data_IF_210120562835
#
_entry.id   IF_210120562835
#
_cell.length_a   1.000
_cell.length_b   1.000
_cell.length_c   1.000
_cell.angle_alpha   90.00
_cell.angle_beta   90.00
_cell.angle_gamma   90.00
#
_symmetry.space_group_name_H-M   'P 1'
#
loop_
_entity.id
_entity.type
_entity.pdbx_description
1 polymer ?
#
# COMPACT_ATOMS: atom_id res chain seq x y z
N UNK A 1 22.71 11.22 -26.26
CA UNK A 1 22.92 13.53 -25.83
C UNK A 1 21.71 13.58 -25.66
N UNK A 2 21.01 13.78 -27.20
CA UNK A 2 19.42 14.17 -27.43
C UNK A 2 18.52 14.08 -26.72
N UNK A 3 18.51 12.25 -26.49
CA UNK A 3 17.82 11.26 -25.85
C UNK A 3 17.79 11.19 -24.50
N UNK A 4 18.57 11.75 -24.17
CA UNK A 4 19.09 11.46 -22.67
C UNK A 4 18.32 13.08 -22.04
N UNK A 5 18.58 13.91 -22.58
CA UNK A 5 17.76 15.45 -22.31
C UNK A 5 16.23 15.09 -22.64
N UNK A 6 16.06 14.86 -23.55
CA UNK A 6 14.58 14.46 -23.53
C UNK A 6 13.77 14.08 -22.25
N UNK A 7 14.43 12.71 -21.98
CA UNK A 7 13.85 11.79 -20.83
C UNK A 7 13.70 12.21 -19.73
N UNK A 8 14.95 13.18 -19.49
CA UNK A 8 14.91 14.24 -18.47
C UNK A 8 14.08 14.92 -18.11
N UNK A 9 13.77 15.60 -19.67
CA UNK A 9 12.90 16.69 -19.66
C UNK A 9 11.65 16.13 -19.73
N UNK A 10 10.87 15.01 -19.98
CA UNK A 10 9.87 14.09 -19.61
C UNK A 10 9.48 14.01 -17.91
N UNK A 11 10.78 13.43 -17.08
CA UNK A 11 10.87 13.03 -15.82
C UNK A 11 10.26 14.28 -15.29
N UNK A 12 11.04 15.75 -15.65
CA UNK A 12 11.15 16.81 -15.06
C UNK A 12 9.56 17.49 -15.01
N UNK A 13 9.15 16.99 -15.79
CA UNK A 13 7.18 17.61 -16.34
C UNK A 13 6.27 16.42 -15.58
N UNK A 14 6.73 15.51 -15.78
CA UNK A 14 5.98 14.30 -14.79
C UNK A 14 6.16 14.85 -13.26
N UNK A 15 7.14 15.12 -12.63
CA UNK A 15 7.49 15.86 -11.07
C UNK A 15 6.65 16.88 -11.36
N UNK A 16 6.55 17.99 -12.11
CA UNK A 16 5.85 19.17 -12.08
C UNK A 16 4.35 18.95 -12.07
N UNK A 17 3.56 18.01 -13.22
CA UNK A 17 2.67 17.38 -13.00
C UNK A 17 2.08 17.17 -11.60
N UNK A 18 2.67 16.07 -10.78
CA UNK A 18 2.38 15.70 -9.70
C UNK A 18 2.02 16.45 -8.73
N UNK A 19 3.33 17.16 -8.56
CA UNK A 19 3.03 18.97 -7.42
C UNK A 19 2.13 19.57 -7.98
N UNK A 20 1.87 19.97 -8.99
CA UNK A 20 0.75 20.61 -9.24
C UNK A 20 -0.75 20.12 -8.90
N UNK A 21 -0.81 18.57 -9.08
CA UNK A 21 -2.39 17.81 -8.53
C UNK A 21 -1.92 17.99 -7.13
N UNK A 22 -0.85 17.58 -6.01
CA UNK A 22 -1.03 17.22 -5.30
C UNK A 22 -1.67 18.59 -4.47
N UNK A 23 -1.09 19.84 -4.63
CA UNK A 23 -1.74 20.66 -4.08
C UNK A 23 -3.41 20.92 -4.11
N UNK A 24 -3.67 20.95 -5.60
CA UNK A 24 -5.14 21.12 -5.75
C UNK A 24 -6.10 19.70 -4.83
N UNK A 25 -5.52 18.79 -4.73
CA UNK A 25 -6.12 17.94 -4.11
C UNK A 25 -6.14 17.66 -2.28
N UNK A 26 -4.86 18.40 -1.92
CA UNK A 26 -4.54 18.68 -0.87
C UNK A 26 -6.23 19.89 -0.22
N UNK A 27 -5.75 20.93 -1.11
CA UNK A 27 -6.92 21.77 -1.28
C UNK A 27 -8.41 21.35 -0.95
N UNK A 28 -8.85 20.49 -2.36
CA UNK A 28 -10.06 19.80 -2.19
C UNK A 28 -10.23 18.98 -0.89
N UNK A 29 -9.48 18.56 -0.63
CA UNK A 29 -9.06 17.37 0.24
C UNK A 29 -9.93 18.09 1.97
N UNK A 30 -8.92 19.48 2.40
CA UNK A 30 -9.11 20.88 3.37
C UNK A 30 -10.37 20.99 3.27
N UNK A 31 -11.02 21.33 2.36
CA UNK A 31 -12.68 22.08 2.23
C UNK A 31 -12.96 20.99 2.13
N UNK A 32 -13.14 19.72 2.10
CA UNK A 32 -13.86 18.64 2.23
C UNK A 32 -13.69 18.78 4.36
N UNK A 33 -12.60 18.50 4.34
CA UNK A 33 -12.79 18.10 5.93
C UNK A 33 -13.56 19.34 6.59
N UNK A 34 -13.15 20.49 6.31
CA UNK A 34 -14.01 22.09 6.58
C UNK A 34 -15.75 21.38 6.87
N UNK A 35 -15.88 20.95 5.55
CA UNK A 35 -17.11 20.46 5.18
C UNK A 35 -17.91 19.40 6.48
N UNK A 36 -17.19 18.47 6.54
CA UNK A 36 -17.53 17.70 7.83
C UNK A 36 -17.39 17.54 8.94
N UNK A 37 -16.79 18.95 9.45
CA UNK A 37 -17.41 19.31 10.75
C UNK A 37 -18.33 19.19 11.11
N UNK A 38 -19.28 19.76 10.06
CA UNK A 38 -21.01 20.15 10.36
C UNK A 38 -21.78 18.90 10.53
N UNK A 39 -21.52 17.87 9.93
CA UNK A 39 -22.09 16.68 10.13
C UNK A 39 -21.47 15.74 11.27
N UNK A 40 -22.74 16.28 12.74
CA UNK A 40 -22.55 15.45 13.73
C UNK A 40 -22.91 14.05 12.97
N UNK A 41 -22.20 13.56 12.93
CA UNK A 41 -22.50 11.60 12.84
C UNK A 41 -21.68 10.80 14.02
N UNK A 42 -22.71 10.27 14.46
CA UNK A 42 -22.66 9.50 15.75
C UNK A 42 -21.40 8.51 16.16
N UNK A 43 -19.77 9.00 16.90
CA UNK A 43 -19.19 8.34 16.89
C UNK A 43 -19.10 6.99 17.34
N UNK A 44 -18.64 6.20 16.67
CA UNK A 44 -18.56 4.65 17.11
C UNK A 44 -17.86 4.83 18.50
N UNK A 45 -18.23 4.20 19.49
CA UNK A 45 -17.33 3.65 20.98
C UNK A 45 -15.82 3.10 20.75
N UNK A 46 -15.71 2.38 19.27
CA UNK A 46 -14.49 2.07 18.77
C UNK A 46 -13.25 2.18 17.86
N UNK A 47 -13.87 4.05 17.29
CA UNK A 47 -12.95 4.67 16.78
C UNK A 47 -12.18 5.46 17.26
N UNK A 48 -10.53 5.19 17.42
CA UNK A 48 -9.65 6.26 17.67
C UNK A 48 -9.72 7.82 17.07
N UNK A 49 -9.72 8.33 18.74
CA UNK A 49 -10.06 9.77 18.47
C UNK A 49 -8.99 10.60 17.56
N UNK A 50 -8.06 9.97 17.53
CA UNK A 50 -6.52 10.77 17.22
C UNK A 50 -6.47 10.27 14.90
N UNK A 51 -7.67 9.65 14.60
CA UNK A 51 -7.62 9.08 13.31
C UNK A 51 -7.25 10.08 12.04
N UNK A 52 -7.88 11.27 12.58
CA UNK A 52 -7.97 12.24 11.71
C UNK A 52 -6.57 12.81 11.30
N UNK A 53 -5.72 13.12 12.69
CA UNK A 53 -4.33 13.45 12.48
C UNK A 53 -3.40 12.51 11.81
N UNK A 54 -3.58 11.55 12.39
CA UNK A 54 -3.02 10.55 11.32
C UNK A 54 -3.17 10.51 10.47
N UNK A 55 -4.05 10.37 9.66
CA UNK A 55 -4.49 9.91 8.16
C UNK A 55 -4.25 11.27 7.89
N UNK A 56 -4.16 12.12 7.85
CA UNK A 56 -3.22 13.49 7.41
C UNK A 56 -1.82 13.67 7.15
N UNK A 57 -1.36 12.97 8.36
CA UNK A 57 0.27 12.65 8.52
C UNK A 57 0.45 11.92 6.94
N UNK A 58 -0.46 10.79 7.12
CA UNK A 58 -0.35 9.41 5.98
C UNK A 58 -0.26 9.72 4.89
N UNK A 59 -1.50 11.01 4.42
CA UNK A 59 -1.20 11.11 2.98
C UNK A 59 -0.40 12.14 2.40
N UNK A 60 0.31 13.21 3.36
CA UNK A 60 0.91 13.86 3.22
C UNK A 60 2.42 13.42 3.00
N UNK A 61 2.70 11.77 3.97
CA UNK A 61 3.69 11.38 3.72
C UNK A 61 3.50 10.38 2.08
N UNK A 62 2.41 10.05 2.07
CA UNK A 62 2.34 9.39 0.38
C UNK A 62 2.48 10.86 -0.58
N UNK A 63 2.40 11.49 -0.55
CA UNK A 63 2.08 12.82 -1.66
C UNK A 63 3.59 12.85 -1.80
N UNK A 64 5.05 12.76 -0.74
CA UNK A 64 5.93 12.89 -0.89
C UNK A 64 6.50 11.81 -1.54
N UNK A 65 6.16 10.76 -1.07
CA UNK A 65 6.84 9.58 -1.98
C UNK A 65 6.10 9.28 -3.49
N UNK A 66 5.26 9.82 -3.63
CA UNK A 66 4.02 9.75 -4.86
C UNK A 66 5.66 11.13 -5.59
N UNK A 67 5.99 12.40 -5.04
CA UNK A 67 6.63 12.75 -5.85
C UNK A 67 8.32 12.56 -6.20
N UNK A 68 8.25 11.97 -5.59
CA UNK A 68 9.87 10.85 -5.61
C UNK A 68 9.88 9.66 -6.04
N UNK A 69 8.83 9.11 -6.40
CA UNK A 69 8.40 7.56 -7.08
C UNK A 69 9.61 7.29 -7.92
N UNK A 70 9.87 8.07 -8.92
CA UNK A 70 10.89 7.19 -10.18
C UNK A 70 12.50 7.54 -9.62
N UNK A 71 12.39 8.32 -8.93
CA UNK A 71 14.32 8.66 -8.03
C UNK A 71 14.32 7.41 -7.15
N UNK A 72 13.21 7.11 -6.64
CA UNK A 72 13.36 5.94 -5.58
C UNK A 72 13.43 4.63 -6.09
N UNK A 73 12.34 4.37 -7.48
CA UNK A 73 12.63 2.78 -8.41
C UNK A 73 13.96 3.08 -8.84
N UNK A 74 14.06 4.17 -9.50
CA UNK A 74 15.92 3.74 -9.85
C UNK A 74 17.13 3.53 -9.04
N UNK A 75 16.78 4.48 -7.45
CA UNK A 75 18.25 4.14 -6.76
C UNK A 75 17.67 2.26 -6.00
N UNK A 76 16.22 2.01 -5.75
CA UNK A 76 16.12 0.86 -5.40
C UNK A 76 16.78 -0.05 -6.72
N UNK A 77 16.61 -0.08 -7.89
CA UNK A 77 17.14 -0.93 -8.82
C UNK A 77 16.10 -1.68 -9.23
N UNK A 78 15.28 -1.52 -9.36
CA UNK A 78 13.67 -2.21 -9.74
C UNK A 78 14.01 -2.36 -10.91
N UNK A 79 13.93 -1.53 -11.79
CA UNK A 79 14.57 -1.73 -13.18
C UNK A 79 15.16 -2.51 -13.59
N UNK A 80 16.23 -2.84 -13.30
CA UNK A 80 17.23 -3.26 -13.36
C UNK A 80 17.36 -4.94 -12.74
N UNK A 81 15.83 -5.58 -12.05
CA UNK A 81 15.40 -6.98 -11.94
C UNK A 81 15.31 -7.23 -13.27
N UNK A 82 15.32 -9.05 -13.24
CA UNK A 82 15.28 -9.82 -14.46
C UNK A 82 13.43 -8.96 -14.75
N UNK A 83 12.65 -9.89 -15.43
CA UNK A 83 11.43 -9.58 -15.62
C UNK A 83 10.94 -11.20 -16.19
N UNK A 84 10.65 -11.93 -15.13
CA UNK A 84 9.75 -11.79 -13.66
C UNK A 84 11.24 -11.76 -13.00
N UNK A 85 10.83 -10.95 -12.15
CA UNK A 85 12.18 -10.36 -10.71
C UNK A 85 11.68 -10.22 -9.54
N UNK A 86 12.26 -10.75 -9.09
CA UNK A 86 12.21 -10.50 -6.99
C UNK A 86 13.54 -10.25 -6.34
N UNK A 87 13.80 -9.25 -5.74
CA UNK A 87 14.42 -8.88 -4.67
C UNK A 87 14.00 -8.88 -3.13
N UNK A 88 14.74 -9.76 -2.35
CA UNK A 88 13.81 -9.66 -0.81
C UNK A 88 14.94 -9.03 0.31
N UNK A 89 14.82 -8.21 1.36
CA UNK A 89 15.40 -8.46 2.42
C UNK A 89 14.78 -8.13 3.63
N UNK A 90 15.23 -8.78 4.38
CA UNK A 90 14.63 -9.39 5.78
C UNK A 90 15.71 -8.28 7.03
N UNK A 91 14.96 -8.23 8.06
CA UNK A 91 15.79 -7.86 9.26
C UNK A 91 14.56 -7.79 10.35
N UNK A 92 14.55 -9.38 11.10
CA UNK A 92 13.78 -9.56 12.29
C UNK A 92 13.91 -8.80 13.47
N UNK A 93 15.35 -8.41 13.55
CA UNK A 93 15.75 -7.69 15.03
C UNK A 93 15.75 -5.92 14.69
N UNK A 94 15.31 -5.79 13.21
CA UNK A 94 15.36 -3.82 13.35
C UNK A 94 14.15 -3.51 14.37
N UNK A 95 14.60 -2.08 14.97
CA UNK A 95 13.63 -1.73 15.69
C UNK A 95 13.85 -0.31 15.20
N UNK A 96 12.73 1.03 15.03
CA UNK A 96 13.04 1.62 14.68
C UNK A 96 13.79 2.04 13.06
N UNK A 97 13.61 0.70 12.48
CA UNK A 97 14.06 0.29 10.91
C UNK A 97 13.56 -0.81 9.85
N UNK A 98 13.53 -0.94 9.10
CA UNK A 98 12.85 -1.80 7.98
C UNK A 98 13.08 -3.18 8.19
N UNK A 99 12.24 -3.84 8.55
CA UNK A 99 12.32 -5.47 9.25
C UNK A 99 11.93 -5.93 7.60
N UNK A 100 11.45 -5.31 6.93
CA UNK A 100 11.15 -6.22 5.97
C UNK A 100 10.94 -5.23 4.41
N UNK A 101 12.11 -5.41 3.79
CA UNK A 101 11.78 -4.82 1.90
C UNK A 101 11.77 -5.47 0.85
N UNK A 102 11.16 -5.37 0.21
CA UNK A 102 11.00 -6.41 -1.15
C UNK A 102 10.70 -5.30 -2.64
N UNK A 103 11.20 -5.76 -3.73
CA UNK A 103 11.19 -5.20 -5.01
C UNK A 103 11.08 -6.34 -6.21
N UNK A 104 9.76 -6.17 -6.66
CA UNK A 104 9.17 -7.03 -7.89
C UNK A 104 9.40 -6.27 -9.28
N UNK A 105 9.78 -7.30 -10.05
CA UNK A 105 9.13 -7.13 -11.52
C UNK A 105 8.48 -7.69 -12.27
N UNK A 106 7.42 -6.97 -12.56
CA UNK A 106 6.62 -8.58 -14.05
C UNK A 106 6.33 -7.99 -15.60
N UNK A 107 5.82 -8.37 -16.06
CA UNK A 107 4.97 -8.03 -17.82
C UNK A 107 4.16 -8.73 -17.17
N UNK A 108 2.61 -7.45 -17.95
CA UNK A 108 1.33 -8.41 -17.72
C UNK A 108 0.94 -8.32 -19.13
N UNK A 109 0.31 -9.33 -19.57
CA UNK A 109 0.03 -9.25 -20.95
C UNK A 109 -1.12 -8.60 -21.56
N UNK A 110 -1.62 -7.17 -20.90
CA UNK A 110 -2.52 -6.29 -20.84
C UNK A 110 -3.08 -4.91 -20.66
N UNK A 111 -3.45 -4.11 -21.59
CA UNK A 111 -2.81 -2.91 -21.87
C UNK A 111 -2.92 -2.16 -20.40
N UNK A 112 -2.55 -0.88 -20.14
CA UNK A 112 -1.88 -0.12 -19.29
C UNK A 112 -3.62 0.48 -18.45
N UNK A 113 -4.40 0.97 -19.21
CA UNK A 113 -5.24 1.10 -18.83
C UNK A 113 -6.15 0.32 -18.05
N UNK A 114 -6.19 -1.01 -18.59
CA UNK A 114 -7.49 -2.04 -17.87
C UNK A 114 -6.19 -2.69 -16.91
N UNK A 115 -5.15 -2.55 -17.26
CA UNK A 115 -4.21 -3.34 -15.82
C UNK A 115 -4.04 -2.15 -14.73
N UNK A 116 -4.31 -1.15 -14.47
CA UNK A 116 -4.57 0.20 -13.93
C UNK A 116 -5.70 0.09 -13.17
N UNK A 117 -6.95 -0.28 -13.93
CA UNK A 117 -8.30 -0.02 -13.40
C UNK A 117 -8.53 -1.86 -12.36
N UNK A 118 -7.93 -2.61 -13.03
CA UNK A 118 -7.75 -3.62 -11.83
C UNK A 118 -7.24 -3.53 -10.93
N UNK A 119 -6.09 -3.04 -10.74
CA UNK A 119 -4.86 -2.85 -10.24
C UNK A 119 -5.60 -2.48 -8.49
N UNK A 120 -6.21 -1.21 -9.05
CA UNK A 120 -6.66 -0.52 -7.99
C UNK A 120 -8.15 -1.44 -7.49
N UNK A 121 -8.42 -2.13 -7.71
CA UNK A 121 -9.44 -3.07 -7.47
C UNK A 121 -9.01 -4.07 -6.30
N UNK A 122 -7.92 -4.67 -6.46
CA UNK A 122 -6.86 -5.35 -6.10
C UNK A 122 -6.29 -4.75 -4.84
N UNK A 123 -5.32 -3.33 -4.88
CA UNK A 123 -4.91 -2.71 -3.66
C UNK A 123 -5.92 -2.20 -3.09
N UNK A 124 -7.27 -2.39 -3.30
CA UNK A 124 -8.19 -1.48 -2.54
C UNK A 124 -8.44 -2.72 -1.32
N UNK A 125 -8.29 -3.63 -1.47
CA UNK A 125 -8.90 -5.02 -1.21
C UNK A 125 -7.51 -5.74 -0.28
N UNK A 126 -6.82 -4.82 -0.43
CA UNK A 126 -5.08 -5.54 0.06
C UNK A 126 -5.11 -5.21 1.36
N UNK A 127 -4.82 -6.77 2.12
CA UNK A 127 -4.88 -6.48 3.94
C UNK A 127 -6.35 -6.08 4.25
N UNK A 128 -7.55 -6.47 3.19
CA UNK A 128 -8.54 -6.93 3.81
C UNK A 128 -9.24 -8.13 3.48
N UNK A 129 -10.43 -7.78 2.27
CA UNK A 129 -10.66 -8.99 2.12
C UNK A 129 -9.69 -9.67 1.41
N UNK A 130 -8.77 -9.13 0.54
CA UNK A 130 -7.49 -9.77 -0.56
C UNK A 130 -6.82 -10.88 0.94
N UNK A 131 -6.51 -10.73 1.84
CA UNK A 131 -6.34 -11.35 3.27
C UNK A 131 -7.01 -12.75 3.63
N UNK A 132 -8.36 -13.05 3.34
CA UNK A 132 -9.22 -13.92 3.26
C UNK A 132 -8.86 -14.91 2.01
N UNK A 133 -8.04 -14.46 0.94
CA UNK A 133 -8.13 -15.58 -0.22
C UNK A 133 -6.80 -16.10 -0.20
N UNK A 134 -6.07 -15.62 0.85
CA UNK A 134 -4.62 -16.28 1.26
C UNK A 134 -4.74 -17.67 2.11
N UNK A 135 -4.66 -18.21 1.77
CA UNK A 135 -4.79 -20.04 2.73
C UNK A 135 -3.94 -19.59 3.78
N UNK A 136 -4.38 -20.36 4.77
CA UNK A 136 -4.39 -20.38 6.01
C UNK A 136 -3.75 -19.34 7.23
N UNK A 137 -4.04 -17.69 6.45
CA UNK A 137 -4.45 -17.03 7.25
C UNK A 137 -5.79 -16.72 8.10
N UNK A 138 -5.87 -17.10 9.34
CA UNK A 138 -7.16 -16.68 10.39
C UNK A 138 -7.34 -15.64 10.97
N UNK A 139 -7.49 -14.55 9.92
CA UNK A 139 -7.48 -12.88 10.39
C UNK A 139 -9.16 -12.68 10.50
N UNK A 140 -9.45 -12.13 11.07
CA UNK A 140 -10.83 -11.52 11.10
C UNK A 140 -11.27 -9.88 11.05
N UNK A 141 -11.61 -9.59 10.07
CA UNK A 141 -11.15 -7.98 10.03
C UNK A 141 -12.98 -7.02 10.56
N UNK A 142 -12.71 -6.57 11.51
CA UNK A 142 -13.96 -5.54 12.09
C UNK A 142 -13.74 -4.18 11.37
N UNK A 143 -14.92 -3.72 10.37
CA UNK A 143 -14.41 -1.86 10.13
C UNK A 143 -14.97 -1.03 11.33
N UNK A 144 -14.02 0.01 11.56
CA UNK A 144 -14.69 0.90 12.47
C UNK A 144 -15.60 1.74 11.55
N UNK A 145 -17.18 1.85 11.89
CA UNK A 145 -18.55 2.12 11.05
C UNK A 145 -18.34 3.63 10.45
N UNK A 146 -17.13 4.32 10.35
CA UNK A 146 -17.40 5.85 9.69
C UNK A 146 -15.92 6.40 8.80
N UNK A 147 -15.08 5.46 8.63
CA UNK A 147 -13.94 5.88 8.19
C UNK A 147 -13.45 4.71 6.86
N UNK A 148 -14.10 4.62 6.08
CA UNK A 148 -13.91 4.30 4.97
C UNK A 148 -14.55 5.34 3.84
N UNK A 149 -13.27 6.73 3.17
CA UNK A 149 -13.60 7.71 2.74
C UNK A 149 -12.81 6.93 1.36
N UNK A 150 -13.66 7.15 0.06
CA UNK A 150 -13.43 6.42 -0.97
C UNK A 150 -13.59 8.17 -2.41
N UNK A 151 -12.53 8.74 -2.43
CA UNK A 151 -12.38 9.49 -3.62
C UNK A 151 -11.68 9.02 -4.91
N UNK A 152 -11.70 9.62 -5.63
CA UNK A 152 -11.27 8.82 -7.35
C UNK A 152 -10.18 8.58 -7.30
N UNK A 153 -9.28 9.40 -6.35
CA UNK A 153 -7.72 9.18 -6.27
C UNK A 153 -7.03 8.67 -4.74
N UNK A 154 -7.94 8.65 -3.85
CA UNK A 154 -7.48 8.85 -2.74
C UNK A 154 -8.68 7.53 -1.74
N UNK A 155 -8.18 6.42 -1.03
CA UNK A 155 -8.85 5.87 -0.18
C UNK A 155 -8.25 5.99 1.50
N UNK A 156 -9.06 6.48 2.35
CA UNK A 156 -8.53 6.05 3.72
C UNK A 156 -9.75 5.13 4.45
N UNK A 157 -8.66 4.57 5.18
CA UNK A 157 -9.70 3.36 5.69
C UNK A 157 -8.94 3.00 7.44
N UNK A 158 -10.09 2.55 8.37
CA UNK A 158 -9.55 2.09 9.44
C UNK A 158 -10.46 0.81 9.88
N UNK A 159 -9.76 -0.13 10.64
CA UNK A 159 -10.38 -1.31 10.81
C UNK A 159 -9.56 -1.86 12.26
N UNK A 160 -9.78 -2.62 12.79
CA UNK A 160 -9.39 -3.85 13.78
C UNK A 160 -9.37 -5.35 13.06
N UNK A 161 -7.95 -5.44 13.12
CA UNK A 161 -7.84 -6.80 12.45
C UNK A 161 -7.44 -7.68 13.37
N UNK A 162 -8.20 -8.81 14.07
CA UNK A 162 -7.84 -9.41 14.82
C UNK A 162 -7.13 -10.98 14.46
N UNK A 163 -6.16 -11.53 15.46
CA UNK A 163 -5.34 -12.74 15.28
C UNK A 163 -6.30 -13.77 16.08
N UNK A 164 -7.16 -14.46 15.48
CA UNK A 164 -7.67 -15.24 16.88
C UNK A 164 -6.39 -16.88 17.07
N UNK A 165 -6.08 -17.17 17.70
CA UNK A 165 -5.16 -18.37 17.91
C UNK A 165 -3.38 -17.81 17.84
N UNK A 166 -3.29 -16.52 18.10
CA UNK A 166 -2.20 -16.22 18.03
C UNK A 166 -1.87 -15.83 19.90
N UNK A 167 -1.04 -16.60 20.45
CA UNK A 167 -0.60 -16.38 21.97
C UNK A 167 -0.88 -15.02 22.83
N UNK A 168 -0.06 -13.95 22.13
CA UNK A 168 0.33 -12.88 22.89
C UNK A 168 -0.73 -11.46 22.11
N UNK A 169 -1.20 -11.70 21.11
CA UNK A 169 -1.70 -10.74 20.50
C UNK A 169 -3.15 -10.98 20.11
N UNK A 170 -3.78 -9.46 20.55
CA UNK A 170 -5.32 -10.37 20.13
C UNK A 170 -5.70 -10.20 18.85
N UNK A 171 -4.94 -8.71 18.27
CA UNK A 171 -4.93 -8.03 16.47
C UNK A 171 -4.73 -6.76 16.67
N UNK A 172 -4.85 -6.13 15.88
CA UNK A 172 -4.20 -4.92 15.59
C UNK A 172 -5.08 -3.79 14.86
N UNK A 173 -5.04 -2.76 15.57
CA UNK A 173 -5.86 -1.63 14.88
C UNK A 173 -4.78 -0.94 13.84
N UNK A 174 -5.58 -0.89 13.10
CA UNK A 174 -4.89 -0.33 11.37
C UNK A 174 -5.79 0.75 10.85
N UNK A 175 -4.59 1.32 10.30
CA UNK A 175 -5.28 2.70 9.29
C UNK A 175 -4.32 2.58 8.06
N UNK A 176 -5.10 2.76 7.13
CA UNK A 176 -4.55 2.62 5.73
C UNK A 176 -4.99 3.92 4.93
N UNK A 177 -4.21 4.19 4.12
CA UNK A 177 -4.52 5.42 3.31
C UNK A 177 -3.64 4.57 1.69
N UNK A 178 -4.35 4.83 0.05
CA UNK A 178 -3.76 4.89 -0.93
C UNK A 178 -4.41 6.40 -1.55
N UNK A 179 -2.98 6.55 -2.50
CA UNK A 179 -3.22 7.73 -3.60
C UNK A 179 -2.76 7.13 -4.79
N UNK A 180 -3.73 7.02 -5.46
CA UNK A 180 -3.58 6.57 -7.14
C UNK A 180 -3.51 7.91 -8.20
N UNK A 181 -2.59 7.94 -9.22
CA UNK A 181 -3.12 8.92 -10.27
C UNK A 181 -2.45 7.63 -11.45
N UNK A 182 -3.45 7.79 -12.33
CA UNK A 182 -3.22 7.52 -14.11
C UNK A 182 -3.29 8.05 -14.48
N UNK A 183 -2.43 8.27 -15.32
CA UNK A 183 -2.04 9.25 -16.53
C UNK A 183 -1.71 7.80 -18.04
N UNK A 184 -1.88 8.80 -19.07
CA UNK A 184 -1.82 8.11 -20.35
C UNK A 184 -0.67 7.13 -20.55
N UNK A 185 0.73 7.30 -19.91
CA UNK A 185 1.75 6.02 -20.28
C UNK A 185 1.83 5.89 -18.86
N UNK A 186 1.49 5.96 -17.93
CA UNK A 186 2.00 5.91 -16.06
C UNK A 186 0.73 5.77 -15.32
N UNK A 187 0.97 4.45 -14.41
CA UNK A 187 -0.39 4.56 -13.24
C UNK A 187 0.83 4.30 -12.09
N UNK A 188 0.38 4.99 -11.40
CA UNK A 188 1.03 5.03 -9.52
C UNK A 188 -0.29 4.92 -8.17
N UNK A 189 0.42 4.07 -7.85
CA UNK A 189 -0.12 3.51 -6.26
C UNK A 189 0.51 3.89 -5.45
N UNK A 190 0.91 4.62 -4.13
CA UNK A 190 1.13 4.66 -2.72
C UNK A 190 0.27 4.22 -1.82
N UNK A 191 0.39 3.29 -0.96
CA UNK A 191 -0.23 2.86 -0.39
C UNK A 191 0.03 2.72 1.19
N UNK A 192 -0.29 3.14 2.14
CA UNK A 192 0.79 3.49 3.44
C UNK A 192 -0.27 2.73 4.61
N UNK A 193 0.51 2.17 5.51
CA UNK A 193 -0.41 1.51 6.51
C UNK A 193 0.37 1.42 7.72
N UNK A 194 -0.21 2.02 8.53
CA UNK A 194 -0.37 1.46 9.86
C UNK A 194 -0.67 0.73 11.11
N UNK A 195 -0.50 -0.03 11.70
CA UNK A 195 -0.97 -1.37 12.35
C UNK A 195 -0.10 -1.19 14.25
N UNK A 196 -1.09 -0.61 14.84
CA UNK A 196 -0.64 -0.88 16.50
C UNK A 196 -0.95 -2.72 16.89
N UNK A 197 -0.40 -3.07 16.85
CA UNK A 197 -0.78 -4.40 17.50
C UNK A 197 -1.22 -4.36 19.18
N UNK A 198 -2.45 -5.08 19.68
CA UNK A 198 -2.72 -4.85 20.77
C UNK A 198 -2.97 -6.44 21.81
N UNK A 199 -2.11 -6.20 22.85
CA UNK A 199 -2.16 -7.46 23.89
C UNK A 199 -3.40 -8.23 24.00
N UNK A 200 -3.50 -9.72 24.06
CA UNK A 200 -4.46 -10.51 24.42
C UNK A 200 -4.65 -9.90 25.82
N UNK A 201 -6.46 -9.80 26.20
CA UNK A 201 -7.40 -9.63 27.15
C UNK A 201 -7.16 -8.59 28.14
N UNK A 202 -6.04 -7.65 27.75
CA UNK A 202 -5.66 -5.89 27.85
C UNK A 202 -6.56 -4.93 26.96
N UNK A 203 -5.92 -5.36 25.67
CA UNK A 203 -5.86 -4.70 24.82
C UNK A 203 -4.96 -3.19 24.79
N UNK A 204 -4.57 -3.47 25.83
CA UNK A 204 -3.20 -2.19 25.58
C UNK A 204 -1.95 -2.44 24.40
N UNK A 205 -1.31 -1.53 24.18
CA UNK A 205 -0.35 -1.50 23.17
C UNK A 205 0.85 -2.12 23.65
N UNK A 206 1.53 -2.73 22.89
CA UNK A 206 2.60 -3.99 22.92
C UNK A 206 4.02 -3.11 23.03
N UNK A 207 3.92 -2.08 22.74
CA UNK A 207 4.97 -0.94 22.84
C UNK A 207 5.74 -0.44 21.11
N UNK A 208 5.40 -1.13 20.48
CA UNK A 208 5.56 -1.09 19.36
C UNK A 208 4.31 -0.78 18.22
N UNK A 209 4.80 0.00 17.12
CA UNK A 209 3.48 0.09 15.54
C UNK A 209 4.81 -0.44 14.67
N UNK A 210 3.59 -1.04 13.49
CA UNK A 210 4.09 -1.47 12.25
C UNK A 210 3.90 -0.72 11.19
N UNK A 211 5.20 0.32 10.28
CA UNK A 211 4.51 1.12 9.30
C UNK A 211 4.90 0.36 8.12
N UNK A 212 4.36 -0.03 7.14
CA UNK A 212 4.32 -0.12 5.85
C UNK A 212 4.00 0.74 4.50
N UNK A 213 5.15 0.66 3.71
CA UNK A 213 4.39 1.42 2.50
C UNK A 213 5.09 0.37 1.07
N UNK A 214 3.72 0.57 0.11
CA UNK A 214 3.63 -0.02 -1.12
C UNK A 214 3.80 0.60 -1.90
N UNK A 215 4.46 1.00 -2.81
CA UNK A 215 4.88 1.59 -3.96
C UNK A 215 4.30 0.42 -5.46
N UNK A 216 3.25 1.07 -5.95
CA UNK A 216 2.97 0.31 -7.76
C UNK A 216 3.13 1.37 -8.51
N UNK A 217 4.51 0.82 -10.00
CA UNK A 217 4.55 1.58 -10.75
C UNK A 217 4.47 0.67 -11.82
N UNK A 218 3.37 1.41 -13.06
CA UNK A 218 2.81 0.57 -14.17
C UNK A 218 3.10 1.35 -15.20
N UNK A 219 3.58 0.71 -16.25
CA UNK A 219 4.32 1.69 -17.73
C UNK A 219 3.71 0.88 -18.84
N UNK A 220 3.19 1.34 -19.70
CA UNK A 220 3.04 0.63 -21.31
C UNK A 220 4.78 -0.28 -21.40
N UNK A 221 4.06 -1.40 -21.79
CA UNK A 221 5.67 -2.25 -22.17
C UNK A 221 6.25 -1.87 -23.34
N UNK A 222 7.29 -2.08 -23.61
CA UNK A 222 7.83 -1.97 -24.73
C UNK A 222 7.83 -2.69 -25.70
N UNK A 223 7.32 -4.12 -25.11
CA UNK A 223 7.30 -5.21 -26.17
C UNK A 223 5.62 -5.72 -26.47
N UNK A 224 5.67 -6.11 -27.76
CA UNK A 224 3.66 -5.91 -28.09
C UNK A 224 4.13 -7.66 -27.59
N UNK A 225 2.87 -7.75 -27.68
CA UNK A 225 2.55 -9.45 -26.72
C UNK A 225 2.25 -10.40 -28.59
N UNK A 226 2.19 -11.63 -28.27
CA UNK A 226 2.19 -12.16 -29.57
C UNK A 226 1.05 -12.11 -30.46
N UNK A 227 -0.09 -11.18 -29.51
CA UNK A 227 -1.58 -11.08 -30.21
C UNK A 227 -1.50 -10.22 -30.54
N UNK A 228 -0.28 -9.11 -30.55
CA UNK A 228 -0.45 -7.72 -30.94
C UNK A 228 -0.82 -6.16 -30.09
N UNK A 229 -1.34 -7.01 -28.85
CA UNK A 229 -1.84 -6.12 -27.85
C UNK A 229 -1.15 -5.36 -26.91
N UNK A 230 -1.31 -4.62 -26.40
CA UNK A 230 -0.39 -3.91 -25.33
C UNK A 230 -0.04 -4.73 -24.11
N UNK A 231 1.31 -4.04 -23.53
CA UNK A 231 1.87 -5.23 -22.23
C UNK A 231 1.89 -3.84 -21.30
N UNK A 232 1.54 -3.94 -20.17
CA UNK A 232 1.97 -3.57 -18.31
C UNK A 232 3.28 -3.85 -18.11
N UNK A 233 4.46 -3.40 -17.94
CA UNK A 233 5.24 -3.47 -17.07
C UNK A 233 4.89 -2.65 -15.35
N UNK A 234 4.74 -4.04 -14.56
CA UNK A 234 4.29 -3.61 -13.19
C UNK A 234 5.20 -3.75 -12.69
N UNK A 235 6.38 -2.73 -11.80
CA UNK A 235 7.12 -2.38 -10.89
C UNK A 235 6.67 -2.23 -9.90
N UNK A 236 7.05 -3.21 -8.20
CA UNK A 236 6.31 -3.10 -7.45
C UNK A 236 7.49 -3.03 -6.46
N UNK A 237 7.90 -1.62 -4.67
CA UNK A 237 8.21 -1.77 -3.98
C UNK A 237 7.36 -1.73 -2.93
N UNK A 238 7.71 -2.73 -1.91
CA UNK A 238 7.21 -2.62 -0.24
C UNK A 238 8.25 -2.84 0.47
N UNK A 239 7.95 -1.75 1.56
CA UNK A 239 8.76 -1.76 2.76
C UNK A 239 7.77 -1.73 4.49
N UNK A 240 8.37 -2.98 5.16
CA UNK A 240 7.65 -2.58 6.60
C UNK A 240 8.94 -2.06 7.47
N UNK A 241 8.33 -1.28 8.14
CA UNK A 241 9.22 -0.87 9.74
C UNK A 241 9.12 -1.09 10.74
N UNK A 242 9.44 -1.27 11.68
CA UNK A 242 8.98 -1.08 13.18
C UNK A 242 9.72 0.05 13.86
N UNK A 243 8.29 0.64 14.39
CA UNK A 243 8.89 1.73 15.52
C UNK A 243 8.44 1.95 17.30
N UNK A 244 9.35 2.08 18.09
CA UNK A 244 9.12 2.15 19.46
C UNK A 244 7.81 3.54 19.60
N UNK A 245 6.37 2.82 20.25
CA UNK A 245 5.92 3.75 20.78
C UNK A 245 5.66 4.56 22.03
N UNK A 246 7.03 4.45 22.59
CA UNK A 246 7.58 5.00 23.96
C UNK A 246 6.75 4.54 25.65
N UNK A 247 5.55 3.22 24.89
CA UNK A 247 5.05 2.27 26.21
C UNK A 247 6.02 0.87 26.38
N UNK A 248 6.21 1.07 27.44
CA UNK A 248 7.09 -0.23 27.27
C UNK A 248 6.49 -1.60 26.78
N UNK A 249 7.82 -1.91 26.30
CA UNK A 249 8.13 -3.37 25.67
C UNK A 249 7.77 -4.52 26.18
N UNK A 250 7.00 -5.55 26.59
CA UNK A 250 7.39 -6.70 27.16
C UNK A 250 8.62 -7.34 26.42
N UNK A 251 8.77 -8.68 27.85
CA UNK A 251 10.11 -9.31 26.57
C UNK A 251 9.99 -10.03 25.87
N UNK A 252 8.40 -10.74 26.26
CA UNK A 252 8.24 -11.49 24.72
C UNK A 252 7.78 -11.00 23.68
N UNK A 253 7.53 -9.54 23.47
CA UNK A 253 6.97 -9.07 22.13
C UNK A 253 8.49 -8.64 21.74
N UNK A 254 9.69 -8.36 22.40
CA UNK A 254 10.93 -8.49 21.48
C UNK A 254 11.19 -9.38 21.03
N UNK A 255 11.18 -10.54 21.11
CA UNK A 255 11.25 -12.08 20.91
C UNK A 255 11.36 -11.59 18.73
N UNK A 256 12.31 -12.31 18.42
CA UNK A 256 12.15 -11.72 16.69
C UNK A 256 11.32 -12.88 15.88
N UNK A 257 10.41 -13.99 16.75
CA UNK A 257 9.72 -15.08 16.28
C UNK A 257 8.46 -13.92 16.14
N UNK A 258 8.06 -13.40 16.87
CA UNK A 258 6.45 -12.49 17.20
C UNK A 258 6.33 -11.72 15.82
N UNK A 259 7.57 -11.33 14.80
CA UNK A 259 7.18 -10.93 13.86
C UNK A 259 7.11 -12.14 12.25
N UNK A 260 7.69 -12.79 12.69
CA UNK A 260 7.82 -13.85 11.72
C UNK A 260 6.63 -14.14 10.70
N UNK A 261 5.63 -14.01 11.44
CA UNK A 261 3.98 -14.15 11.10
C UNK A 261 3.82 -12.92 10.43
N UNK A 262 3.72 -12.14 10.97
CA UNK A 262 3.40 -10.40 10.08
C UNK A 262 4.67 -10.53 8.90
N UNK A 263 5.87 -10.97 8.78
CA UNK A 263 6.71 -11.23 7.02
C UNK A 263 6.09 -11.61 6.64
N UNK A 264 5.97 -13.12 7.17
CA UNK A 264 5.53 -14.13 6.09
C UNK A 264 4.04 -13.57 5.31
N UNK A 265 3.15 -12.86 6.28
CA UNK A 265 1.89 -12.76 5.72
C UNK A 265 2.28 -11.50 4.61
N UNK A 266 3.10 -10.23 4.83
CA UNK A 266 3.29 -9.39 4.34
C UNK A 266 4.19 -10.19 2.55
N UNK A 267 5.14 -11.08 3.13
CA UNK A 267 5.74 -11.68 1.69
C UNK A 267 4.55 -12.34 0.57
N UNK A 268 3.60 -12.80 1.62
CA UNK A 268 2.73 -12.95 0.34
C UNK A 268 1.98 -12.60 0.08
N UNK A 269 1.73 -11.54 0.62
CA UNK A 269 0.29 -10.18 0.01
C UNK A 269 1.10 -9.64 -0.78
N UNK A 270 2.50 -9.77 -1.12
CA UNK A 270 2.72 -8.82 -2.17
C UNK A 270 3.60 -9.41 -3.01
N UNK A 271 3.90 -10.23 -3.16
CA UNK A 271 4.49 -11.75 -4.43
C UNK A 271 2.86 -11.94 -4.92
N UNK A 272 1.84 -11.95 -4.11
CA UNK A 272 0.29 -12.39 -5.13
C UNK A 272 0.12 -11.29 -5.56
N UNK A 273 0.11 -10.07 -5.30
CA UNK A 273 -0.31 -8.91 -6.11
C UNK A 273 -0.54 -9.33 -7.63
N UNK A 274 0.61 -9.29 -8.60
CA UNK A 274 0.80 -9.35 -10.11
C UNK A 274 -0.17 -10.55 -10.13
N UNK A 275 -0.31 -11.55 -9.96
CA UNK A 275 -0.87 -13.04 -10.06
C UNK A 275 -2.46 -12.47 -9.88
N UNK A 276 -2.90 -11.95 -8.61
CA UNK A 276 -4.50 -11.24 -8.30
C UNK A 276 -4.51 -10.13 -9.29
N UNK A 277 -3.84 -9.26 -10.05
CA UNK A 277 -4.35 -8.30 -11.16
C UNK A 277 -4.54 -9.18 -12.39
N UNK A 278 -3.60 -10.26 -12.91
CA UNK A 278 -3.53 -11.50 -14.01
C UNK A 278 -5.12 -12.06 -13.95
N UNK A 279 -5.30 -12.63 -12.77
CA UNK A 279 -6.26 -13.49 -12.16
C UNK A 279 -7.67 -12.94 -12.45
N UNK A 280 -8.25 -11.46 -11.96
CA UNK A 280 -8.70 -10.22 -11.98
C UNK A 280 -9.07 -9.77 -13.69
N UNK A 281 -8.36 -9.73 -14.42
CA UNK A 281 -8.06 -9.53 -15.65
C UNK A 281 -8.43 -10.34 -16.87
N UNK A 282 -8.63 -12.13 -16.45
CA UNK A 282 -8.56 -13.08 -17.14
C UNK A 282 -9.77 -13.25 -16.87
N UNK A 283 -10.50 -12.90 -15.44
CA UNK A 283 -11.58 -13.27 -15.10
C UNK A 283 -12.50 -12.42 -15.81
N UNK A 284 -12.41 -10.89 -16.27
CA UNK A 284 -13.02 -10.12 -16.97
C UNK A 284 -13.24 -10.13 -18.30
N UNK A 285 -12.56 -11.03 -18.73
CA UNK A 285 -12.36 -11.61 -19.83
C UNK A 285 -13.88 -12.30 -20.63
N UNK A 286 -13.58 -13.51 -20.06
CA UNK A 286 -14.96 -14.38 -19.35
C UNK A 286 -16.26 -14.27 -19.61
N UNK A 287 -16.31 -12.91 -18.90
CA UNK A 287 -17.77 -12.41 -18.78
C UNK A 287 -18.63 -11.58 -20.24
N UNK A 288 -17.06 -11.02 -20.62
CA UNK A 288 -17.75 -10.30 -22.17
C UNK A 288 -18.10 -11.60 -23.19
N UNK A 289 -17.69 -12.81 -23.45
CA UNK A 289 -18.11 -13.59 -23.87
C UNK A 289 -19.29 -14.06 -23.93
#
# INVERSE_FOLDING_TARGET
MLEMQVQDAKCLQRILKRRTKIQRDVLSMMKDMLGMKRRKIARSALTPSDNAEIFMKMLREADEIYSRVDTHFAEKGVTALPCPGLKRRTNRSAMNDVVLEMTTRNLLPFSLQKTAKTARVVLNNLGTSGLKRIKDVGIQITFHAQESEESRDTLVMSYFSATPGHPLISGAQVRKVMRMSVEEDCAVFIWKMMAEPKLRGSNASIGYQLQSTLQVVMHSGETPTLSGDDSTQLLIHFSASRYETGDPISAEARQPEHMDSGISLWEKLVEHIPYEIESELISGLCVNV
#
